data_IF_148828201143
#
_entry.id   IF_148828201143
#
_cell.length_a   1.000
_cell.length_b   1.000
_cell.length_c   1.000
_cell.angle_alpha   90.00
_cell.angle_beta   90.00
_cell.angle_gamma   90.00
#
_symmetry.space_group_name_H-M   'P 1'
#
loop_
_entity.id
_entity.type
_entity.pdbx_description
1 polymer ?
#
# COMPACT_ATOMS: atom_id res chain seq x y z
N UNK A 1 -19.26 -6.27 -13.96
CA UNK A 1 -19.18 -7.38 -13.18
C UNK A 1 -19.53 -6.46 -12.10
N UNK A 2 -20.58 -7.49 -11.58
CA UNK A 2 -21.30 -6.79 -9.74
C UNK A 2 -19.74 -7.48 -8.87
N UNK A 3 -19.94 -7.37 -7.47
CA UNK A 3 -18.95 -7.59 -6.86
C UNK A 3 -18.78 -9.07 -5.93
N UNK A 4 -20.19 -9.94 -5.97
CA UNK A 4 -20.47 -11.12 -5.68
C UNK A 4 -19.73 -11.84 -6.71
N UNK A 5 -19.95 -11.74 -8.35
CA UNK A 5 -19.11 -12.63 -8.97
C UNK A 5 -17.71 -12.56 -9.08
N UNK A 6 -16.88 -11.44 -8.56
CA UNK A 6 -15.95 -11.02 -8.54
C UNK A 6 -15.17 -11.69 -7.22
N UNK A 7 -16.11 -11.96 -6.18
CA UNK A 7 -15.74 -13.13 -5.16
C UNK A 7 -16.03 -14.02 -5.31
N UNK A 8 -16.82 -14.96 -6.26
CA UNK A 8 -16.72 -16.04 -6.64
C UNK A 8 -15.38 -16.63 -7.54
N UNK A 9 -15.19 -15.74 -8.40
CA UNK A 9 -13.78 -15.32 -8.77
C UNK A 9 -12.55 -15.84 -8.70
N UNK A 10 -12.69 -14.71 -7.45
CA UNK A 10 -11.44 -14.60 -6.20
C UNK A 10 -11.44 -16.01 -5.94
N UNK A 11 -12.36 -17.14 -5.55
CA UNK A 11 -12.08 -17.79 -4.98
C UNK A 11 -11.02 -19.27 -5.39
N UNK A 12 -11.77 -19.03 -6.79
CA UNK A 12 -11.26 -20.34 -7.59
C UNK A 12 -9.68 -19.59 -8.09
N UNK A 13 -9.40 -18.60 -8.19
CA UNK A 13 -7.76 -18.17 -8.60
C UNK A 13 -6.88 -18.21 -7.16
N UNK A 14 -7.57 -18.04 -5.86
CA UNK A 14 -7.06 -18.27 -4.52
C UNK A 14 -6.33 -19.63 -4.30
N UNK A 15 -7.41 -20.98 -5.20
CA UNK A 15 -7.01 -21.83 -5.17
C UNK A 15 -5.72 -22.17 -5.85
N UNK A 16 -5.80 -21.26 -7.51
CA UNK A 16 -4.76 -21.73 -8.16
C UNK A 16 -3.34 -21.26 -7.39
N UNK A 17 -3.20 -20.16 -6.91
CA UNK A 17 -2.60 -19.94 -6.06
C UNK A 17 -1.95 -20.51 -5.23
N UNK A 18 -2.38 -21.32 -4.45
CA UNK A 18 -2.04 -22.31 -3.41
C UNK A 18 -1.21 -23.33 -4.10
N UNK A 19 -1.80 -23.66 -5.72
CA UNK A 19 -1.30 -24.56 -6.10
C UNK A 19 0.23 -24.28 -6.65
N UNK A 20 0.72 -22.67 -6.80
CA UNK A 20 1.48 -21.79 -6.96
C UNK A 20 1.84 -21.89 -8.82
N UNK A 21 0.56 -21.93 -9.45
CA UNK A 21 -0.12 -21.97 -10.73
C UNK A 21 0.51 -20.53 -11.30
N UNK A 22 1.29 -20.57 -12.25
CA UNK A 22 1.70 -19.11 -12.80
C UNK A 22 0.45 -18.32 -13.17
N UNK A 23 1.33 -17.13 -12.77
CA UNK A 23 0.64 -15.91 -12.80
C UNK A 23 -1.27 -15.88 -12.04
N UNK A 24 -1.02 -16.58 -11.59
CA UNK A 24 -2.18 -16.53 -10.03
C UNK A 24 -2.31 -15.26 -9.59
N UNK A 25 -1.16 -14.91 -8.94
CA UNK A 25 -0.41 -14.13 -8.16
C UNK A 25 -0.99 -12.37 -8.65
N UNK A 26 -0.68 -12.55 -9.83
CA UNK A 26 -0.89 -10.89 -10.66
C UNK A 26 -2.35 -11.11 -11.43
N UNK A 27 -3.15 -12.48 -11.26
CA UNK A 27 -4.99 -12.52 -11.42
C UNK A 27 -5.58 -12.30 -10.10
N UNK A 28 -5.11 -12.37 -9.17
CA UNK A 28 -5.80 -11.89 -7.94
C UNK A 28 -5.35 -10.84 -7.57
N UNK A 29 -4.43 -9.94 -7.69
CA UNK A 29 -4.04 -8.79 -7.22
C UNK A 29 -5.31 -7.84 -8.21
N UNK A 30 -5.22 -8.18 -9.40
CA UNK A 30 -6.34 -6.82 -10.75
C UNK A 30 -7.92 -7.64 -10.26
N UNK A 31 -8.19 -8.83 -9.61
CA UNK A 31 -9.18 -8.97 -9.18
C UNK A 31 -9.83 -8.61 -7.90
N UNK A 32 -8.95 -8.01 -7.21
CA UNK A 32 -8.73 -7.59 -5.98
C UNK A 32 -9.18 -6.13 -5.98
N UNK A 33 -8.13 -5.33 -6.84
CA UNK A 33 -8.78 -3.76 -7.57
C UNK A 33 -10.14 -3.85 -8.20
N UNK A 34 -10.38 -4.70 -8.76
CA UNK A 34 -11.40 -4.63 -9.19
C UNK A 34 -12.46 -4.90 -8.35
N UNK A 35 -12.65 -5.67 -7.41
CA UNK A 35 -13.82 -5.69 -6.54
C UNK A 35 -13.44 -4.39 -5.54
N UNK A 36 -12.57 -4.26 -5.59
CA UNK A 36 -12.55 -2.46 -4.56
C UNK A 36 -12.98 -1.40 -5.50
N UNK A 37 -12.59 -1.43 -6.73
CA UNK A 37 -14.03 -0.91 -7.65
C UNK A 37 -15.12 -0.41 -7.98
N UNK A 38 -15.47 -2.38 -7.55
CA UNK A 38 -16.82 -2.28 -7.32
C UNK A 38 -17.61 -2.18 -6.31
N UNK A 39 -16.96 -2.09 -5.10
CA UNK A 39 -17.47 -1.40 -3.84
C UNK A 39 -17.56 0.07 -3.48
N UNK A 40 -16.84 0.65 -4.19
CA UNK A 40 -16.06 1.68 -3.94
C UNK A 40 -17.36 3.00 -3.89
N UNK A 41 -17.80 3.75 -2.60
CA UNK A 41 -18.31 5.01 -3.44
C UNK A 41 -17.59 6.13 -3.79
N UNK A 42 -18.58 7.01 -5.03
CA UNK A 42 -17.37 7.92 -5.38
C UNK A 42 -16.50 8.75 -4.55
N UNK A 43 -17.35 9.10 -3.46
CA UNK A 43 -16.29 9.73 -2.68
C UNK A 43 -14.92 9.20 -1.62
N UNK A 44 -14.95 7.90 -1.70
CA UNK A 44 -13.67 7.09 -1.63
C UNK A 44 -12.85 6.81 -2.41
N UNK A 45 -13.18 7.01 -3.73
CA UNK A 45 -12.54 7.12 -4.90
C UNK A 45 -11.50 8.31 -5.23
N UNK A 46 -12.17 9.36 -4.80
CA UNK A 46 -12.02 11.06 -4.97
C UNK A 46 -11.09 11.19 -4.22
N UNK A 47 -11.12 10.72 -2.57
CA UNK A 47 -10.56 10.89 -1.65
C UNK A 47 -9.22 10.21 -1.43
N UNK A 48 -9.05 8.97 -2.16
CA UNK A 48 -7.78 7.90 -2.53
C UNK A 48 -6.94 8.23 -3.24
N UNK A 49 -7.57 8.74 -4.95
CA UNK A 49 -7.04 9.29 -5.94
C UNK A 49 -6.24 10.39 -5.65
N UNK A 50 -7.05 11.65 -4.88
CA UNK A 50 -6.16 12.96 -5.45
C UNK A 50 -5.75 13.09 -4.11
N UNK A 51 -6.03 12.81 -2.94
CA UNK A 51 -5.62 13.04 -1.84
C UNK A 51 -4.68 11.81 -1.38
N UNK A 52 -4.78 10.68 -0.77
CA UNK A 52 -4.39 9.98 0.04
C UNK A 52 -3.20 9.43 -1.03
N UNK A 53 -3.11 8.53 -2.20
CA UNK A 53 -2.07 8.06 -3.09
C UNK A 53 -1.15 8.93 -3.12
N UNK A 54 -1.32 10.29 -3.83
CA UNK A 54 -0.30 11.31 -4.00
C UNK A 54 0.73 12.11 -2.39
N UNK A 55 -0.31 11.60 -1.59
CA UNK A 55 0.28 12.20 -0.22
C UNK A 55 1.19 10.90 0.15
N UNK A 56 0.74 9.54 0.38
CA UNK A 56 1.44 8.79 0.52
C UNK A 56 2.62 8.69 -0.45
N UNK A 57 2.67 8.85 -1.83
CA UNK A 57 4.00 8.99 -2.75
C UNK A 57 4.89 10.13 -2.45
N UNK A 58 4.47 11.23 -1.82
CA UNK A 58 5.13 12.33 -1.69
C UNK A 58 5.81 11.94 -0.08
N UNK A 59 5.40 11.09 0.57
CA UNK A 59 5.73 10.79 1.83
C UNK A 59 6.93 9.85 1.79
N UNK A 60 6.88 8.74 0.70
CA UNK A 60 7.58 7.84 0.30
C UNK A 60 9.00 8.65 -0.14
N UNK A 61 8.59 9.55 -1.31
CA UNK A 61 9.63 10.13 -1.65
C UNK A 61 10.51 10.89 -0.53
N UNK A 62 9.98 11.66 0.03
CA UNK A 62 10.63 12.29 1.28
C UNK A 62 11.39 11.37 2.21
N UNK A 63 11.09 10.07 2.30
CA UNK A 63 11.59 9.19 3.31
C UNK A 63 12.73 8.69 2.48
N UNK A 64 12.83 8.66 1.15
CA UNK A 64 14.05 8.26 0.45
C UNK A 64 14.83 9.61 0.49
N UNK A 65 14.61 10.53 0.16
CA UNK A 65 15.35 11.99 0.30
C UNK A 65 16.08 11.76 1.83
N UNK A 66 15.84 11.38 2.78
CA UNK A 66 16.52 11.84 3.78
C UNK A 66 16.75 10.44 4.00
N UNK A 67 16.83 9.20 3.70
CA UNK A 67 17.59 8.05 3.39
C UNK A 67 17.05 7.41 4.96
N UNK A 68 15.64 7.66 4.99
CA UNK A 68 14.84 6.88 6.13
C UNK A 68 14.88 5.44 6.42
N UNK A 69 14.94 4.72 5.66
CA UNK A 69 14.86 3.30 4.88
C UNK A 69 16.44 2.71 5.35
N UNK A 70 17.22 3.16 4.94
CA UNK A 70 19.01 2.67 5.21
C UNK A 70 19.10 2.61 6.56
N UNK A 71 18.37 3.99 7.37
CA UNK A 71 18.79 4.09 9.11
C UNK A 71 17.81 3.00 9.86
N UNK A 72 16.58 3.10 9.24
CA UNK A 72 16.05 2.05 9.74
C UNK A 72 16.16 0.71 9.59
N UNK A 73 16.80 -0.06 8.17
CA UNK A 73 17.49 -1.40 8.10
C UNK A 73 18.59 -1.59 9.30
N UNK A 74 19.54 -1.00 9.79
CA UNK A 74 20.60 -0.60 10.54
C UNK A 74 20.13 -0.27 12.29
N UNK A 75 19.05 0.34 12.22
CA UNK A 75 18.28 0.33 13.37
C UNK A 75 16.78 0.05 13.65
N UNK A 76 16.67 -1.33 13.51
CA UNK A 76 15.04 -1.54 13.21
C UNK A 76 14.13 -1.37 14.49
N UNK A 77 14.46 -0.37 15.88
CA UNK A 77 13.79 -0.21 16.96
C UNK A 77 13.29 1.17 17.22
N UNK A 78 13.26 1.92 15.89
CA UNK A 78 12.92 3.48 15.57
C UNK A 78 12.96 4.31 16.88
N UNK A 79 13.60 4.41 17.83
CA UNK A 79 14.07 5.19 18.89
C UNK A 79 15.34 5.69 18.31
N UNK A 80 16.16 5.47 17.61
CA UNK A 80 17.21 6.30 17.05
C UNK A 80 16.86 7.30 15.71
N UNK A 81 15.67 7.20 15.52
CA UNK A 81 14.88 8.14 14.11
C UNK A 81 15.58 9.40 14.34
N UNK A 82 15.77 9.94 15.98
CA UNK A 82 16.36 11.20 16.58
C UNK A 82 17.72 11.45 16.02
N UNK A 83 18.56 10.22 15.57
CA UNK A 83 19.82 10.63 15.27
C UNK A 83 19.76 11.21 13.65
N UNK A 84 18.63 11.25 12.79
CA UNK A 84 18.80 11.51 11.70
C UNK A 84 18.28 12.99 11.84
N UNK A 85 19.22 13.98 11.05
CA UNK A 85 19.60 15.47 11.61
C UNK A 85 18.13 15.93 10.62
N UNK A 86 17.33 15.43 10.78
CA UNK A 86 15.50 16.28 10.37
C UNK A 86 14.94 15.77 11.84
N UNK A 87 14.02 17.26 11.46
CA UNK A 87 12.70 17.07 12.43
C UNK A 87 11.84 16.09 12.93
N UNK A 88 11.94 15.71 14.01
CA UNK A 88 11.49 14.17 14.46
C UNK A 88 9.79 14.75 14.34
N UNK A 89 9.37 15.81 14.24
CA UNK A 89 7.79 16.10 13.89
C UNK A 89 7.71 15.33 12.42
N UNK A 90 8.88 15.90 11.74
CA UNK A 90 8.42 15.53 10.03
C UNK A 90 8.39 13.87 10.02
N UNK A 91 9.83 13.45 10.68
CA UNK A 91 9.66 11.85 11.22
C UNK A 91 8.37 10.88 11.39
N UNK A 92 7.97 11.70 12.60
CA UNK A 92 6.73 11.24 12.86
C UNK A 92 5.52 10.92 12.07
N UNK A 93 5.41 12.71 11.19
CA UNK A 93 4.49 12.50 10.31
C UNK A 93 4.09 11.66 8.90
N UNK A 94 5.84 11.30 8.56
CA UNK A 94 5.87 10.30 7.83
C UNK A 94 5.48 8.96 8.18
N UNK A 95 5.76 9.03 9.51
CA UNK A 95 5.14 7.28 9.73
C UNK A 95 3.84 7.05 10.21
N UNK A 96 2.96 8.11 9.98
CA UNK A 96 1.46 7.99 10.17
C UNK A 96 0.95 8.05 8.85
N UNK A 97 1.49 8.28 7.57
CA UNK A 97 0.92 7.70 6.14
C UNK A 97 0.96 6.40 6.32
#
# INVERSE_FOLDING_TARGET
>A
MNASALLIEMASTAEALKNESPGSRQILIAQSHALIEALELPSEFVRRTFWAEPAESAAIHLAIDINLFQHLKETPRGSDLLAIAVDPGLIRRLARH
#
